data_IF_524411439702
#
_entry.id   IF_524411439702
#
_cell.length_a   1.000
_cell.length_b   1.000
_cell.length_c   1.000
_cell.angle_alpha   90.00
_cell.angle_beta   90.00
_cell.angle_gamma   90.00
#
_symmetry.space_group_name_H-M   'P 1'
#
loop_
_entity.id
_entity.type
_entity.pdbx_description
1 polymer ?
#
# COMPACT_ATOMS: atom_id res chain seq x y z
N UNK A 1 25.96 2.68 14.72
CA UNK A 1 25.03 3.14 15.92
C UNK A 1 23.75 3.60 14.66
N UNK A 2 22.64 2.47 14.50
CA UNK A 2 21.59 2.95 13.91
C UNK A 2 20.82 3.67 14.71
N UNK A 3 20.42 4.79 14.36
CA UNK A 3 19.51 5.59 14.93
C UNK A 3 17.80 4.59 15.14
N UNK A 4 17.16 4.66 16.32
CA UNK A 4 16.25 4.07 16.25
C UNK A 4 15.41 5.45 15.33
N UNK A 5 14.91 4.72 14.62
CA UNK A 5 13.50 5.96 14.27
C UNK A 5 11.98 6.66 14.83
N UNK A 6 12.75 7.91 15.56
CA UNK A 6 11.62 7.75 16.75
C UNK A 6 10.16 8.05 15.52
N UNK A 7 9.37 7.03 15.69
CA UNK A 7 7.79 7.03 15.85
C UNK A 7 7.16 8.23 16.48
N UNK A 8 6.26 8.73 16.41
CA UNK A 8 5.62 9.68 17.06
C UNK A 8 4.66 8.49 18.14
N UNK A 9 3.99 9.41 19.13
CA UNK A 9 3.37 8.80 20.44
C UNK A 9 1.84 7.33 18.80
N UNK A 10 1.16 6.35 19.88
CA UNK A 10 0.13 6.08 19.18
C UNK A 10 -1.09 7.13 19.62
N UNK A 11 -1.82 7.41 18.56
CA UNK A 11 -3.41 7.46 18.37
C UNK A 11 -4.46 6.71 18.21
N UNK A 12 -5.46 7.34 18.45
CA UNK A 12 -6.41 6.36 17.65
C UNK A 12 -7.33 7.50 16.89
N UNK A 13 -8.23 6.80 15.84
CA UNK A 13 -8.60 7.80 14.79
C UNK A 13 -9.60 8.80 15.54
N UNK A 14 -9.79 9.83 15.22
CA UNK A 14 -11.15 10.56 15.38
C UNK A 14 -12.46 10.59 14.79
N UNK A 15 -12.02 9.72 13.88
CA UNK A 15 -13.31 9.62 12.64
C UNK A 15 -13.04 8.45 11.95
N UNK A 16 -13.81 7.43 11.38
CA UNK A 16 -13.33 5.96 10.76
C UNK A 16 -14.89 6.37 9.72
N UNK A 17 -15.10 5.76 8.42
CA UNK A 17 -16.17 5.50 8.05
C UNK A 17 -15.52 4.29 6.72
N UNK A 18 -16.65 4.22 5.44
CA UNK A 18 -16.82 3.55 4.18
C UNK A 18 -16.80 4.11 3.27
N UNK A 19 -16.14 3.47 2.36
CA UNK A 19 -17.01 4.44 0.77
C UNK A 19 -17.62 3.19 0.20
N UNK A 20 -18.51 3.25 -0.87
CA UNK A 20 -19.04 2.12 -1.56
C UNK A 20 -18.46 2.26 -3.27
N UNK A 21 -17.93 1.25 -3.91
CA UNK A 21 -18.21 1.21 -5.21
C UNK A 21 -18.32 -0.37 -5.77
N UNK A 22 -19.52 -0.31 -6.26
CA UNK A 22 -20.06 -1.87 -6.67
C UNK A 22 -20.37 -2.52 -5.32
N UNK A 23 -19.12 -3.54 -5.69
CA UNK A 23 -19.45 -4.78 -4.71
C UNK A 23 -18.41 -4.74 -3.45
N UNK A 24 -17.09 -3.08 -3.68
CA UNK A 24 -16.14 -3.44 -2.57
C UNK A 24 -16.86 -1.69 -1.61
N UNK A 25 -16.47 -2.34 -0.44
CA UNK A 25 -16.56 -1.45 1.07
C UNK A 25 -15.38 -1.08 1.23
N UNK A 26 -15.05 -0.31 1.00
CA UNK A 26 -13.43 0.20 1.15
C UNK A 26 -13.38 1.14 2.38
N UNK A 27 -13.21 0.67 3.50
CA UNK A 27 -12.71 1.56 4.84
C UNK A 27 -11.78 2.50 5.16
N UNK A 28 -11.75 3.53 5.80
CA UNK A 28 -10.90 4.68 6.09
C UNK A 28 -11.16 5.21 7.44
N UNK A 29 -9.95 5.59 7.65
CA UNK A 29 -10.27 6.23 9.17
C UNK A 29 -8.77 7.60 9.08
N UNK A 30 -9.36 8.55 9.73
CA UNK A 30 -9.11 9.79 10.32
C UNK A 30 -8.44 10.26 11.63
N UNK A 31 -6.89 10.28 11.81
CA UNK A 31 -6.36 10.91 12.65
C UNK A 31 -5.73 12.05 13.20
N UNK A 32 -5.00 12.34 13.72
CA UNK A 32 -4.24 13.90 14.21
C UNK A 32 -5.28 14.83 14.53
N UNK A 33 -4.82 15.84 13.65
CA UNK A 33 -5.45 16.76 13.89
C UNK A 33 -6.19 17.35 13.03
N UNK A 34 -7.72 17.00 12.99
CA UNK A 34 -8.41 17.59 11.86
C UNK A 34 -8.69 18.90 11.13
N UNK A 35 -8.13 19.75 11.71
CA UNK A 35 -7.62 20.86 11.06
C UNK A 35 -6.06 21.39 10.69
N UNK A 36 -5.16 20.37 10.92
CA UNK A 36 -4.08 19.96 10.58
C UNK A 36 -4.09 20.00 8.62
N UNK A 37 -2.64 19.97 8.32
CA UNK A 37 -2.24 19.68 6.86
C UNK A 37 -2.87 18.16 6.35
N UNK A 38 -3.64 18.03 5.37
CA UNK A 38 -4.12 16.86 4.52
C UNK A 38 -2.75 16.44 4.37
N UNK A 39 -2.67 14.56 5.00
CA UNK A 39 -2.01 13.57 4.29
C UNK A 39 -2.81 11.81 3.96
N UNK A 40 -2.32 11.92 3.16
CA UNK A 40 -2.89 10.35 3.07
C UNK A 40 -1.88 8.95 2.85
N UNK A 41 -1.89 8.12 3.64
CA UNK A 41 -0.92 7.13 3.70
C UNK A 41 -1.42 6.03 2.88
N UNK A 42 -0.70 5.52 1.87
CA UNK A 42 -0.76 4.61 0.94
C UNK A 42 0.17 3.36 1.51
N UNK A 43 -0.96 2.25 2.35
CA UNK A 43 0.30 0.66 2.43
C UNK A 43 0.62 0.06 1.12
N UNK A 44 1.48 -0.89 1.77
CA UNK A 44 2.34 -1.70 0.84
C UNK A 44 1.72 -3.39 0.70
N UNK A 45 2.20 -3.73 0.17
CA UNK A 45 1.93 -5.42 -0.22
C UNK A 45 2.25 -5.52 -1.78
N UNK A 46 1.13 -5.43 -2.75
CA UNK A 46 -0.33 -5.12 -2.31
C UNK A 46 -1.11 -6.11 -0.94
N UNK A 47 -2.41 -5.17 -0.35
CA UNK A 47 -2.73 -6.33 0.52
C UNK A 47 -3.03 -6.41 1.97
N UNK A 48 -1.82 -5.66 2.09
CA UNK A 48 -1.02 -5.65 3.45
C UNK A 48 -1.68 -4.71 4.59
N UNK A 49 -3.46 -3.95 4.30
CA UNK A 49 -3.69 -2.92 5.00
C UNK A 49 -3.04 -1.90 5.76
N UNK A 50 -3.34 -1.05 6.46
CA UNK A 50 -2.68 -0.15 6.95
C UNK A 50 -3.21 0.03 8.63
N UNK A 51 -2.21 -0.80 9.28
CA UNK A 51 -2.16 -0.91 10.66
C UNK A 51 -2.03 0.16 11.37
N UNK A 52 -2.59 0.11 12.43
CA UNK A 52 -2.23 0.96 13.49
C UNK A 52 -0.61 2.29 14.00
N UNK A 53 0.15 0.97 13.82
CA UNK A 53 1.48 1.78 13.56
C UNK A 53 1.82 2.50 12.33
N UNK A 54 1.03 2.77 11.17
CA UNK A 54 0.77 3.65 10.05
C UNK A 54 0.47 4.90 10.29
N UNK A 55 0.29 5.41 11.51
CA UNK A 55 -0.94 6.63 12.15
C UNK A 55 0.38 6.98 12.71
N UNK A 56 1.67 6.77 12.82
CA UNK A 56 3.02 7.12 13.78
C UNK A 56 3.80 7.16 12.70
N UNK A 57 4.12 7.65 11.78
CA UNK A 57 4.88 8.41 10.46
C UNK A 57 4.51 9.86 10.66
N UNK A 58 3.52 10.59 10.94
CA UNK A 58 2.79 12.02 11.20
C UNK A 58 2.62 12.19 12.25
N UNK A 59 3.78 13.66 11.82
CA UNK A 59 3.23 14.50 13.74
C UNK A 59 1.76 14.82 13.96
N UNK A 60 1.20 14.14 15.34
CA UNK A 60 -0.53 13.90 15.11
C UNK A 60 -1.02 15.64 15.36
N UNK A 61 -0.13 16.31 15.68
CA UNK A 61 -0.41 17.67 15.82
C UNK A 61 -0.15 18.62 15.06
N UNK A 62 0.17 18.36 14.19
CA UNK A 62 0.06 19.01 12.47
C UNK A 62 -0.46 18.42 11.46
N UNK A 63 -0.63 17.22 10.93
CA UNK A 63 -1.52 16.61 10.16
C UNK A 63 -3.31 16.39 10.46
N UNK A 64 -4.03 16.23 9.60
CA UNK A 64 -4.72 15.39 9.58
C UNK A 64 -4.36 14.28 8.35
N UNK A 65 -4.67 12.97 9.24
CA UNK A 65 -4.04 12.00 8.59
C UNK A 65 -5.19 10.74 8.19
N UNK A 66 -4.66 10.61 6.80
CA UNK A 66 -5.95 9.68 6.54
C UNK A 66 -5.25 8.30 5.92
N UNK A 67 -5.80 7.43 6.85
CA UNK A 67 -5.44 5.80 6.26
C UNK A 67 -6.94 5.50 5.93
N UNK A 68 -6.53 4.02 4.97
CA UNK A 68 -7.46 3.43 4.09
C UNK A 68 -7.21 2.35 4.10
N UNK A 69 -7.99 1.32 3.71
CA UNK A 69 -7.69 -0.17 3.56
C UNK A 69 -7.88 -0.53 2.32
N UNK A 70 -6.86 -0.88 1.41
CA UNK A 70 -7.26 -1.15 -0.16
C UNK A 70 -7.92 -1.81 -0.14
N UNK A 71 -8.62 -2.00 -1.10
CA UNK A 71 -9.73 -3.25 -1.57
C UNK A 71 -9.16 -4.79 -1.70
N UNK A 72 -9.64 -5.75 -0.75
CA UNK A 72 -9.96 -6.93 -0.43
C UNK A 72 -9.16 -7.11 -0.05
N UNK A 73 -9.04 -5.65 1.20
CA UNK A 73 -7.43 -6.23 2.83
C UNK A 73 -8.19 -5.13 3.69
N UNK A 74 -7.59 -5.85 5.04
CA UNK A 74 -7.74 -5.10 6.18
C UNK A 74 -9.23 -5.03 6.31
N UNK A 75 -9.71 -4.17 6.69
CA UNK A 75 -11.24 -3.94 7.04
C UNK A 75 -12.36 -3.80 6.06
N UNK A 76 -11.37 -3.33 4.53
CA UNK A 76 -12.08 -3.42 3.38
C UNK A 76 -12.68 -4.85 2.84
N UNK A 77 -14.05 -4.86 2.55
CA UNK A 77 -14.78 -6.01 1.95
C UNK A 77 -15.29 -6.05 0.45
N UNK A 78 -15.47 -7.16 -0.30
CA UNK A 78 -14.92 -8.25 0.02
C UNK A 78 -13.44 -8.83 0.82
N UNK A 79 -13.61 -9.83 1.77
CA UNK A 79 -11.85 -9.86 1.43
C UNK A 79 -11.70 -10.51 1.14
N UNK A 80 -10.02 -10.41 0.09
CA UNK A 80 -9.19 -11.45 -1.12
C UNK A 80 -10.18 -11.22 -2.27
N UNK A 81 -10.99 -10.39 -2.06
CA UNK A 81 -11.67 -10.20 -3.38
C UNK A 81 -10.71 -9.46 -4.56
N UNK A 82 -10.57 -10.43 -5.23
CA UNK A 82 -9.74 -9.76 -7.21
C UNK A 82 -10.54 -9.07 -8.00
N UNK A 83 -11.84 -8.73 -8.28
CA UNK A 83 -13.11 -8.68 -8.85
C UNK A 83 -12.55 -6.86 -8.99
N UNK A 84 -12.79 -6.16 -9.82
CA UNK A 84 -12.03 -4.68 -9.74
C UNK A 84 -11.30 -3.90 -9.30
N UNK A 85 -10.36 -5.03 -8.91
CA UNK A 85 -8.80 -4.71 -8.03
C UNK A 85 -8.08 -4.53 -8.70
N UNK A 86 -8.06 -3.37 -9.39
CA UNK A 86 -6.33 -2.87 -10.40
C UNK A 86 -6.06 -1.74 -10.22
N UNK A 87 -4.83 -1.45 -9.91
CA UNK A 87 -4.03 -0.06 -9.89
C UNK A 87 -5.00 1.22 -10.18
N UNK A 88 -6.20 0.80 -11.16
CA UNK A 88 -7.13 2.56 -11.40
C UNK A 88 -7.80 2.63 -10.86
N UNK A 89 -8.37 1.07 -9.88
CA UNK A 89 -9.82 0.96 -9.58
C UNK A 89 -9.11 1.67 -7.93
N UNK A 90 -8.17 1.31 -7.31
CA UNK A 90 -7.28 1.73 -6.55
C UNK A 90 -7.00 3.82 -6.49
N UNK A 91 -6.75 3.78 -7.42
CA UNK A 91 -6.18 5.45 -7.99
C UNK A 91 -7.99 6.14 -7.62
N UNK A 92 -8.98 5.99 -8.17
CA UNK A 92 -10.37 5.83 -8.25
C UNK A 92 -10.97 6.37 -6.68
N UNK A 93 -10.35 4.75 -6.19
CA UNK A 93 -11.01 5.04 -4.91
C UNK A 93 -10.01 5.99 -3.60
N UNK A 94 -8.56 6.45 -3.79
CA UNK A 94 -8.14 7.52 -3.44
C UNK A 94 -8.78 9.18 -3.42
N UNK A 95 -9.26 9.21 -5.04
CA UNK A 95 -10.42 10.06 -5.26
C UNK A 95 -11.37 10.18 -4.17
N UNK A 96 -12.38 9.39 -4.61
CA UNK A 96 -13.17 9.48 -3.73
C UNK A 96 -13.27 8.77 -2.06
N UNK A 97 -12.45 9.05 -1.73
CA UNK A 97 -12.19 9.31 0.03
C UNK A 97 -11.48 10.58 -0.24
N UNK A 98 -10.77 11.04 -0.62
CA UNK A 98 -10.80 12.63 -0.84
C UNK A 98 -11.40 13.60 -1.18
N UNK A 99 -12.64 13.36 -2.32
CA UNK A 99 -13.44 14.40 -2.39
C UNK A 99 -14.71 13.63 -1.05
N UNK A 100 -14.81 12.66 -0.19
CA UNK A 100 -16.05 12.26 0.48
C UNK A 100 -15.49 13.13 1.81
N UNK A 101 -14.06 13.45 1.80
CA UNK A 101 -13.30 14.00 2.84
C UNK A 101 -13.23 15.85 2.61
N UNK A 102 -13.74 16.39 1.75
CA UNK A 102 -13.51 17.59 1.25
C UNK A 102 -11.93 18.08 1.57
N UNK A 103 -11.08 17.29 0.80
CA UNK A 103 -10.06 17.24 1.14
C UNK A 103 -9.41 18.05 -0.59
N UNK A 104 -8.97 19.39 -0.70
CA UNK A 104 -8.36 19.78 -1.87
C UNK A 104 -7.23 19.45 -2.54
N UNK A 105 -5.86 19.74 -1.23
CA UNK A 105 -4.83 18.64 -1.57
C UNK A 105 -4.49 17.71 -0.48
N UNK A 106 -3.64 16.86 -0.66
CA UNK A 106 -2.79 16.67 0.33
C UNK A 106 -1.42 16.04 -0.25
N UNK A 107 -0.94 15.65 1.14
CA UNK A 107 0.82 15.25 1.10
C UNK A 107 -0.04 13.55 0.96
N UNK A 108 0.53 12.56 0.02
CA UNK A 108 0.93 11.51 -0.60
C UNK A 108 2.05 10.64 -0.05
N UNK A 109 1.89 9.83 0.82
CA UNK A 109 3.08 8.94 1.71
C UNK A 109 2.88 7.70 0.87
N UNK A 110 3.38 7.12 -0.05
CA UNK A 110 3.45 5.68 0.06
C UNK A 110 5.14 4.95 -0.08
N UNK A 111 4.35 3.66 0.79
CA UNK A 111 5.65 2.91 1.27
C UNK A 111 5.32 1.58 -0.05
N UNK A 112 6.68 1.09 -0.59
CA UNK A 112 6.67 -0.38 -1.29
C UNK A 112 5.68 -0.50 -2.31
N UNK A 113 5.24 -1.43 -2.16
CA UNK A 113 3.72 -1.09 -3.78
C UNK A 113 3.43 -0.13 -3.21
N UNK A 114 2.50 0.93 -2.11
CA UNK A 114 1.88 1.67 -1.88
C UNK A 114 3.01 3.02 -2.68
N UNK A 115 3.93 3.46 -2.86
CA UNK A 115 4.87 3.97 -3.14
C UNK A 115 4.71 3.99 -5.21
N UNK A 116 4.36 2.72 -5.72
CA UNK A 116 3.39 2.42 -7.04
C UNK A 116 2.82 3.04 -7.50
N UNK A 117 1.22 3.16 -6.52
CA UNK A 117 0.39 3.21 -5.93
C UNK A 117 0.02 5.34 -5.99
N UNK A 118 1.28 5.36 -5.13
CA UNK A 118 1.48 7.03 -4.73
C UNK A 118 1.65 7.63 -6.10
N UNK A 119 2.80 7.08 -6.91
CA UNK A 119 2.96 7.45 -8.44
C UNK A 119 2.32 7.68 -9.78
N UNK A 120 1.52 6.54 -9.37
CA UNK A 120 -0.23 6.34 -10.49
C UNK A 120 -1.01 7.15 -10.16
N UNK A 121 -1.27 7.87 -8.85
CA UNK A 121 -2.23 8.55 -8.27
C UNK A 121 -1.59 10.25 -8.37
N UNK A 122 -0.27 10.64 -8.27
CA UNK A 122 0.38 11.64 -8.58
C UNK A 122 0.35 12.26 -10.46
N UNK A 123 0.56 11.07 -10.91
CA UNK A 123 0.56 11.47 -12.40
C UNK A 123 -0.81 11.38 -12.89
N UNK A 124 -1.49 10.44 -12.65
CA UNK A 124 -3.05 10.65 -12.58
C UNK A 124 -4.29 12.22 -12.42
N UNK A 125 -3.76 12.69 -10.94
CA UNK A 125 -4.45 13.49 -10.12
C UNK A 125 -2.95 15.11 -9.27
N UNK A 126 -2.15 14.94 -10.50
CA UNK A 126 -1.31 15.69 -9.87
C UNK A 126 -1.53 17.41 -9.16
N UNK A 127 -2.82 17.65 -9.24
CA UNK A 127 -3.38 18.83 -8.91
C UNK A 127 -4.12 18.65 -7.74
N UNK A 128 -4.10 17.27 -7.26
CA UNK A 128 -4.67 16.97 -5.90
C UNK A 128 -3.51 16.29 -4.69
N UNK A 129 -1.95 16.33 -5.54
CA UNK A 129 -0.70 16.62 -4.58
C UNK A 129 -0.49 17.89 -4.18
N UNK A 130 0.02 17.77 -3.46
CA UNK A 130 0.70 18.56 -2.58
C UNK A 130 2.23 18.60 -1.87
N UNK A 131 2.42 17.49 -1.70
CA UNK A 131 3.94 16.54 -1.63
C UNK A 131 3.86 15.31 -1.84
N UNK A 132 4.82 14.60 -2.37
CA UNK A 132 4.87 13.49 -2.79
C UNK A 132 5.97 12.68 -1.15
N UNK A 133 5.60 11.75 -0.79
CA UNK A 133 6.96 11.51 -0.12
C UNK A 133 6.88 9.75 -0.32
N UNK A 134 7.72 9.40 -0.83
CA UNK A 134 7.95 7.62 -1.36
C UNK A 134 9.23 7.01 -0.38
N UNK A 135 8.82 6.15 0.17
CA UNK A 135 9.59 4.75 0.87
C UNK A 135 9.54 3.44 0.46
N UNK A 136 10.93 3.25 0.33
CA UNK A 136 11.52 1.75 -0.36
C UNK A 136 10.62 1.33 -1.79
N UNK A 137 11.37 2.64 -2.69
CA UNK A 137 11.03 2.90 -3.88
C UNK A 137 10.45 1.60 -4.50
N UNK A 138 9.60 1.03 -5.16
CA UNK A 138 8.74 -0.04 -6.16
C UNK A 138 8.65 0.39 -7.17
N UNK A 139 8.70 0.27 -8.58
CA UNK A 139 8.52 0.76 -9.55
C UNK A 139 7.41 -0.13 -10.80
N UNK A 140 7.16 -1.58 -10.11
CA UNK A 140 7.14 -2.40 -10.50
C UNK A 140 7.79 -2.64 -12.25
N UNK A 141 9.10 -2.04 -12.58
CA UNK A 141 9.64 -2.43 -13.65
C UNK A 141 10.20 -4.13 -13.52
N UNK A 142 10.06 -4.65 -14.78
CA UNK A 142 10.34 -6.29 -15.18
C UNK A 142 11.83 -6.61 -14.29
N UNK A 143 13.05 -5.18 -14.38
CA UNK A 143 14.03 -6.12 -13.72
C UNK A 143 13.87 -5.96 -12.39
N UNK A 144 13.29 -5.35 -11.85
CA UNK A 144 13.05 -5.06 -10.34
C UNK A 144 12.02 -6.11 -9.88
N UNK A 145 11.03 -6.43 -10.52
CA UNK A 145 10.44 -8.71 -10.25
C UNK A 145 11.46 -9.39 -10.54
N UNK A 146 11.65 -9.58 -11.47
CA UNK A 146 13.10 -10.52 -11.48
C UNK A 146 14.81 -10.42 -10.51
N UNK A 147 15.07 -9.27 -10.34
CA UNK A 147 15.59 -9.01 -9.36
C UNK A 147 15.10 -9.42 -7.92
N UNK A 148 13.92 -9.52 -7.62
CA UNK A 148 13.32 -9.74 -6.29
C UNK A 148 13.19 -11.22 -6.37
N UNK A 149 12.16 -12.08 -7.14
CA UNK A 149 11.11 -12.54 -7.17
C UNK A 149 12.06 -14.20 -7.81
N UNK A 150 13.35 -14.13 -8.83
CA UNK A 150 13.89 -14.89 -9.71
C UNK A 150 15.10 -14.97 -9.20
N UNK A 151 16.35 -13.85 -8.70
CA UNK A 151 17.49 -14.32 -8.65
C UNK A 151 18.74 -13.54 -7.92
N UNK A 152 18.01 -11.86 -7.50
CA UNK A 152 18.82 -11.21 -6.88
C UNK A 152 19.03 -11.24 -5.08
N UNK A 153 17.32 -11.34 -4.97
CA UNK A 153 16.98 -11.39 -3.54
C UNK A 153 18.05 -12.69 -3.05
N UNK A 154 18.06 -13.47 -3.54
CA UNK A 154 18.82 -15.05 -3.41
C UNK A 154 20.52 -14.41 -2.65
N UNK A 155 21.13 -13.45 -3.60
CA UNK A 155 22.23 -13.15 -3.50
C UNK A 155 22.43 -12.61 -1.70
N UNK A 156 21.28 -12.07 -1.49
CA UNK A 156 21.34 -11.46 -0.25
C UNK A 156 20.74 -11.87 0.81
N UNK A 157 19.98 -13.07 0.55
CA UNK A 157 19.23 -13.87 1.32
C UNK A 157 19.69 -15.27 1.20
N UNK A 158 20.35 -15.99 1.30
CA UNK A 158 20.71 -17.47 0.39
C UNK A 158 20.00 -18.74 1.12
N UNK A 159 20.09 -18.21 2.71
CA UNK A 159 19.06 -19.70 3.20
C UNK A 159 17.54 -19.34 3.08
N UNK A 160 16.74 -18.06 3.19
CA UNK A 160 15.75 -17.81 3.67
C UNK A 160 14.67 -18.34 2.20
N UNK A 161 15.91 -17.81 0.79
CA UNK A 161 15.80 -18.09 -0.27
C UNK A 161 15.53 -19.27 -0.73
N UNK A 162 16.08 -20.41 -0.65
CA UNK A 162 16.42 -22.08 -0.46
C UNK A 162 14.76 -22.35 0.15
N UNK A 163 14.46 -21.39 1.57
CA UNK A 163 12.77 -21.86 1.66
C UNK A 163 11.77 -21.95 0.66
N UNK A 164 12.02 -20.48 -0.21
CA UNK A 164 11.16 -20.38 -1.18
C UNK A 164 11.15 -21.01 -2.48
N UNK A 165 12.27 -21.67 -2.72
CA UNK A 165 12.50 -22.64 -3.75
C UNK A 165 11.95 -23.43 -3.46
N UNK A 166 11.84 -24.21 -2.05
CA UNK A 166 11.50 -25.44 -2.15
C UNK A 166 10.03 -25.89 -2.73
N UNK A 167 9.08 -24.74 -2.10
CA UNK A 167 8.17 -24.98 -2.28
C UNK A 167 7.64 -24.89 -4.19
N UNK A 168 8.30 -24.91 -4.74
CA UNK A 168 8.37 -24.91 -6.43
C UNK A 168 9.23 -25.88 -6.94
N UNK A 169 8.54 -27.14 -7.52
CA UNK A 169 8.81 -28.01 -8.78
C UNK A 169 10.23 -27.32 -9.37
N UNK A 170 11.44 -28.37 -9.49
CA UNK A 170 12.41 -27.98 -10.18
C UNK A 170 12.45 -27.70 -11.92
N UNK A 171 11.68 -28.00 -12.29
CA UNK A 171 11.03 -27.65 -13.40
C UNK A 171 10.63 -26.47 -14.16
N UNK A 172 9.76 -25.76 -12.85
CA UNK A 172 9.13 -24.78 -13.05
C UNK A 172 10.03 -23.58 -12.10
N UNK A 173 10.95 -23.56 -11.75
CA UNK A 173 11.79 -22.62 -11.09
C UNK A 173 12.63 -21.68 -12.08
N UNK A 174 12.24 -22.00 -13.54
CA UNK A 174 12.80 -20.80 -14.88
C UNK A 174 11.85 -19.71 -14.48
N UNK A 175 10.38 -19.80 -14.13
CA UNK A 175 9.92 -18.56 -14.15
C UNK A 175 8.83 -18.58 -12.54
N UNK A 176 9.48 -18.40 -11.39
CA UNK A 176 8.62 -18.28 -10.03
C UNK A 176 7.86 -17.35 -9.63
N UNK A 177 7.80 -16.74 -10.49
CA UNK A 177 6.23 -15.45 -10.23
C UNK A 177 5.00 -16.20 -10.91
N UNK A 178 5.53 -17.15 -12.29
CA UNK A 178 4.31 -17.82 -12.58
C UNK A 178 3.83 -19.44 -12.26
N UNK A 179 4.71 -19.78 -11.88
CA UNK A 179 4.96 -20.77 -10.65
C UNK A 179 4.25 -20.52 -9.49
N UNK A 180 4.31 -19.59 -8.91
CA UNK A 180 3.60 -19.08 -7.53
C UNK A 180 2.42 -18.65 -7.75
N UNK A 181 2.15 -18.14 -9.16
CA UNK A 181 0.92 -17.70 -9.30
C UNK A 181 0.16 -18.80 -9.38
N UNK A 182 0.66 -20.25 -9.93
CA UNK A 182 -0.57 -20.99 -10.44
C UNK A 182 -0.80 -21.74 -9.14
N UNK A 183 0.07 -22.20 -7.94
CA UNK A 183 0.19 -22.41 -6.86
C UNK A 183 -0.95 -21.96 -5.95
N UNK A 184 -1.41 -20.44 -5.86
CA UNK A 184 -1.93 -19.15 -5.30
C UNK A 184 -3.62 -19.16 -6.26
N UNK A 185 -3.48 -19.66 -7.38
CA UNK A 185 -4.74 -20.08 -8.06
C UNK A 185 -5.39 -21.70 -7.88
N UNK A 186 -4.64 -22.01 -7.18
CA UNK A 186 -5.25 -23.43 -7.13
C UNK A 186 -4.84 -24.21 -8.23
N UNK A 187 -3.89 -24.51 -9.16
CA UNK A 187 -3.16 -25.23 -10.56
C UNK A 187 -2.30 -25.53 -10.05
#
# INVERSE_FOLDING_TARGET
>A
MYKRQILYPAIEPFDTGTIKDGIHEIYYEQCGNPKGKPAVFLHGGPGGGAGKFSRRFFNPKKYRIVLFDQRGCGNSKPHACLEDNTTWHLVQDIESIREKLEIDKWLVFGGSWGSTLALAYAQKHPECVSELVLRGIFMLREKELKWFYQYGASEIYPEAWQGFLNEIAKEDRHDLIEAYRKIFNGN
#
